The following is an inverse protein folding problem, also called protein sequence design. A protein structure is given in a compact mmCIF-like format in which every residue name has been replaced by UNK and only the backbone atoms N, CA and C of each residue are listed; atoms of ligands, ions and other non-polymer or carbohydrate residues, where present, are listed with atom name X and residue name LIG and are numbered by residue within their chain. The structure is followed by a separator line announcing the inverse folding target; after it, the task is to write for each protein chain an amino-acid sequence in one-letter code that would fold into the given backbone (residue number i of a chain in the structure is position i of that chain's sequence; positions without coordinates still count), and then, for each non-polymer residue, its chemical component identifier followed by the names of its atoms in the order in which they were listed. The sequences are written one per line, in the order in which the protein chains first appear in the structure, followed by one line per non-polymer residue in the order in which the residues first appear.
data_IF_830614964749
#
_entry.id   IF_830614964749
#
_cell.length_a   1.000
_cell.length_b   1.000
_cell.length_c   1.000
_cell.angle_alpha   90.00
_cell.angle_beta   90.00
_cell.angle_gamma   90.00
#
_symmetry.space_group_name_H-M   'P 1'
#
loop_
_entity.id
_entity.type
_entity.pdbx_description
1 polymer ?
#
# COMPACT_ATOMS: atom_id res chain seq x y z
N UNK A 1 16.06 4.04 0.81
CA UNK A 1 15.52 4.49 1.79
C UNK A 1 14.17 3.63 1.83
N UNK A 2 13.32 3.30 2.92
CA UNK A 2 12.52 2.48 2.85
C UNK A 2 11.51 2.49 1.95
N UNK A 3 10.89 1.66 1.24
CA UNK A 3 9.40 1.95 0.44
C UNK A 3 8.59 1.07 1.10
N UNK A 4 7.38 1.44 0.72
CA UNK A 4 6.24 0.97 1.21
C UNK A 4 5.46 0.08 -0.08
N UNK A 5 4.84 -0.40 -0.01
CA UNK A 5 3.57 -0.94 -0.76
C UNK A 5 2.13 -0.38 0.26
N UNK A 6 0.94 0.18 -0.52
CA UNK A 6 0.14 0.87 -0.20
C UNK A 6 -1.16 0.24 -1.08
N UNK A 7 -1.96 -0.89 -0.12
CA UNK A 7 -2.87 -1.40 -0.61
C UNK A 7 -4.02 -0.65 -0.04
N UNK A 8 -4.84 -0.18 -0.50
CA UNK A 8 -6.54 0.63 0.03
C UNK A 8 -7.46 -0.27 -1.42
N UNK A 9 -8.29 -1.35 0.02
CA UNK A 9 -9.35 -2.53 -0.94
C UNK A 9 -10.88 -2.14 0.01
N UNK A 10 -11.50 -2.24 -0.97
CA UNK A 10 -13.08 -2.09 -0.88
C UNK A 10 -13.71 -3.58 -0.80
N UNK A 11 -14.86 -3.37 -0.03
CA UNK A 11 -15.59 -4.40 0.13
C UNK A 11 -15.36 -6.22 0.34
N UNK A 12 -14.33 -5.64 1.31
CA UNK A 12 -13.50 -7.20 1.64
C UNK A 12 -14.42 -7.94 2.88
N UNK A 13 -15.37 -7.33 2.95
CA UNK A 13 -16.80 -7.72 3.99
C UNK A 13 -17.82 -8.69 2.63
N UNK A 14 -18.26 -9.52 3.02
CA UNK A 14 -18.96 -10.38 2.14
C UNK A 14 -20.54 -9.69 1.46
N UNK A 15 -20.94 -9.83 0.29
CA UNK A 15 -22.05 -8.88 0.21
C UNK A 15 -23.45 -9.49 0.55
N UNK A 16 -23.16 -10.55 1.22
CA UNK A 16 -24.47 -11.12 1.56
C UNK A 16 -24.10 -11.28 3.49
N UNK A 17 -24.97 -11.00 4.42
CA UNK A 17 -24.87 -11.25 5.95
C UNK A 17 -25.17 -12.69 6.02
N UNK A 18 -23.66 -12.97 6.72
CA UNK A 18 -23.60 -14.40 7.31
C UNK A 18 -22.75 -15.28 6.67
N UNK A 19 -22.47 -15.43 5.60
CA UNK A 19 -21.05 -15.53 4.64
C UNK A 19 -19.70 -15.25 5.52
N UNK A 20 -18.94 -15.73 5.04
CA UNK A 20 -18.11 -15.52 5.58
C UNK A 20 -17.07 -15.36 4.33
N UNK A 21 -15.21 -15.12 4.33
CA UNK A 21 -14.12 -14.36 3.05
C UNK A 21 -14.04 -15.71 2.31
N UNK A 22 -14.30 -15.80 1.14
CA UNK A 22 -14.07 -16.59 -0.24
C UNK A 22 -13.10 -17.27 0.65
N UNK A 23 -12.97 -18.48 0.09
CA UNK A 23 -11.94 -19.43 0.31
C UNK A 23 -10.37 -18.54 -0.03
N UNK A 24 -10.12 -18.53 -1.67
CA UNK A 24 -9.19 -18.05 -2.33
C UNK A 24 -8.52 -16.47 -1.34
N UNK A 25 -9.40 -15.55 -0.93
CA UNK A 25 -9.00 -14.85 -0.25
C UNK A 25 -7.92 -15.28 1.29
N UNK A 26 -8.91 -16.41 2.13
CA UNK A 26 -8.53 -16.63 2.93
C UNK A 26 -6.43 -17.33 2.76
N UNK A 27 -6.64 -18.48 1.43
CA UNK A 27 -5.36 -18.78 0.85
C UNK A 27 -4.10 -18.04 1.03
N UNK A 28 -5.33 -16.66 -0.32
CA UNK A 28 -4.41 -15.42 -0.18
C UNK A 28 -3.46 -14.73 0.66
N UNK A 29 -4.15 -14.79 2.26
CA UNK A 29 -3.59 -14.49 3.21
C UNK A 29 -2.85 -14.97 4.15
N UNK A 30 -3.30 -16.29 3.96
CA UNK A 30 -1.77 -17.58 4.30
C UNK A 30 -0.62 -17.68 3.75
N UNK A 31 -0.49 -17.21 2.73
CA UNK A 31 0.51 -17.70 1.59
C UNK A 31 1.55 -16.32 1.47
N UNK A 32 0.71 -15.04 1.31
CA UNK A 32 1.52 -13.76 1.08
C UNK A 32 2.94 -12.73 1.71
N UNK A 33 2.69 -14.01 3.33
CA UNK A 33 4.01 -13.40 3.69
C UNK A 33 5.34 -14.19 3.45
N UNK A 34 4.87 -15.45 2.70
CA UNK A 34 5.99 -16.27 2.14
C UNK A 34 6.56 -16.11 0.59
N UNK A 35 6.05 -15.28 0.18
CA UNK A 35 5.98 -14.38 -1.04
C UNK A 35 6.92 -12.77 -0.72
N UNK A 36 6.91 -12.25 0.43
CA UNK A 36 7.43 -10.94 0.74
C UNK A 36 8.70 -11.18 1.77
N UNK A 37 8.99 -12.56 2.09
CA UNK A 37 10.13 -12.89 2.62
C UNK A 37 11.21 -12.54 2.06
N UNK A 38 11.49 -13.10 1.09
CA UNK A 38 13.42 -12.96 0.76
C UNK A 38 13.35 -11.70 -0.06
N UNK A 39 12.23 -10.47 -0.13
CA UNK A 39 12.75 -9.32 -0.41
C UNK A 39 12.92 -8.28 0.56
N UNK A 40 12.56 -9.12 1.81
CA UNK A 40 12.44 -7.97 3.03
C UNK A 40 11.23 -7.85 3.36
N UNK A 41 10.04 -8.01 2.37
CA UNK A 41 8.78 -7.05 3.14
C UNK A 41 7.91 -7.56 4.10
N UNK A 42 7.93 -6.62 5.15
CA UNK A 42 7.13 -6.79 6.12
C UNK A 42 5.63 -6.28 6.41
N UNK A 43 4.61 -6.72 6.91
CA UNK A 43 3.63 -5.87 7.31
C UNK A 43 3.60 -4.95 8.92
N UNK A 44 2.95 -4.02 7.97
CA UNK A 44 3.33 -2.67 8.91
C UNK A 44 1.86 -2.41 9.38
N UNK A 45 0.59 -2.51 8.91
CA UNK A 45 -0.54 -2.32 8.81
C UNK A 45 -0.97 -3.69 8.00
N UNK A 46 -2.20 -4.35 8.59
CA UNK A 46 -2.95 -5.35 7.62
C UNK A 46 -4.53 -5.58 8.43
N UNK A 47 -5.55 -5.58 8.25
CA UNK A 47 -6.90 -6.29 8.98
C UNK A 47 -6.87 -5.08 10.02
N UNK A 48 -6.47 -4.08 9.96
CA UNK A 48 -6.70 -3.16 11.24
C UNK A 48 -8.29 -2.36 11.06
N UNK A 49 -8.78 -2.49 12.69
CA UNK A 49 -9.91 -0.98 12.47
C UNK A 49 -9.30 0.54 11.71
N UNK A 50 -9.88 1.00 11.11
CA UNK A 50 -9.39 2.06 10.69
C UNK A 50 -10.44 3.47 11.50
N UNK A 51 -9.75 4.21 12.09
CA UNK A 51 -10.61 5.35 12.26
C UNK A 51 -10.70 6.68 11.94
N UNK A 52 -11.43 6.94 11.40
CA UNK A 52 -11.83 8.07 10.60
C UNK A 52 -11.57 9.59 10.96
N UNK A 53 -10.58 10.27 11.01
CA UNK A 53 -11.16 11.76 12.00
C UNK A 53 -11.29 12.91 11.12
N UNK A 54 -11.16 12.70 9.49
CA UNK A 54 -11.56 13.79 8.61
C UNK A 54 -11.36 12.98 7.16
N UNK A 55 -12.71 13.86 6.30
CA UNK A 55 -13.27 12.72 5.45
C UNK A 55 -13.99 11.36 4.63
N UNK A 56 -13.80 10.79 3.82
CA UNK A 56 -14.17 9.66 3.67
C UNK A 56 -13.03 8.88 3.48
N UNK A 57 -13.46 6.89 4.31
CA UNK A 57 -12.36 6.40 3.32
C UNK A 57 -13.11 5.64 3.24
N UNK A 58 -12.76 4.90 1.97
CA UNK A 58 -13.89 3.69 1.48
C UNK A 58 -13.44 2.33 1.49
N UNK A 59 -12.69 1.91 2.52
CA UNK A 59 -12.26 0.62 3.12
C UNK A 59 -11.39 0.25 3.85
N UNK A 60 -10.56 -0.83 4.06
CA UNK A 60 -9.86 -1.44 4.80
C UNK A 60 -8.03 -1.02 3.96
N UNK A 61 -6.88 -1.23 4.77
CA UNK A 61 -5.98 -0.58 4.76
C UNK A 61 -4.55 -1.52 4.95
N UNK A 62 -3.82 -1.47 3.96
CA UNK A 62 -2.75 -2.05 4.10
C UNK A 62 -1.67 -1.60 4.18
N UNK A 63 -0.49 -2.01 4.91
CA UNK A 63 1.03 -1.02 4.43
C UNK A 63 1.89 -2.30 4.74
N UNK A 64 2.83 -2.23 3.70
CA UNK A 64 4.09 -2.87 3.70
C UNK A 64 5.93 -2.34 3.41
N UNK A 65 6.00 -2.58 4.42
CA UNK A 65 7.75 -2.20 4.36
C UNK A 65 8.88 -2.58 3.64
N UNK A 66 9.81 -2.16 3.03
CA UNK A 66 10.55 -2.81 2.19
C UNK A 66 11.99 -2.39 2.29
N UNK A 67 13.08 -2.16 2.39
CA UNK A 67 14.12 -2.31 2.30
C UNK A 67 14.97 -0.78 1.32
N UNK A 68 13.93 -0.75 0.12
CA UNK A 68 13.92 -0.44 -0.64
C UNK A 68 12.88 -0.54 -1.87
N UNK A 69 12.48 0.79 -2.64
CA UNK A 69 12.05 0.40 -3.98
C UNK A 69 12.04 -0.61 -4.82
N UNK A 70 13.63 -1.13 -5.36
CA UNK A 70 13.85 -2.16 -6.11
C UNK A 70 13.32 -3.20 -5.30
N UNK A 71 13.57 -3.85 -4.30
CA UNK A 71 13.16 -5.10 -3.43
C UNK A 71 11.41 -5.18 -3.61
N UNK A 72 10.61 -3.58 -3.35
CA UNK A 72 9.58 -3.72 -3.67
C UNK A 72 8.81 -4.50 -5.20
N UNK A 73 9.67 -3.77 -5.93
CA UNK A 73 9.64 -3.83 -7.15
C UNK A 73 9.24 -5.19 -7.68
N UNK A 74 10.57 -6.00 -7.42
CA UNK A 74 10.60 -7.75 -7.22
C UNK A 74 10.29 -8.17 -6.55
N UNK A 75 9.71 -8.18 -5.49
CA UNK A 75 8.36 -8.68 -4.76
C UNK A 75 7.08 -8.75 -5.79
N UNK A 76 7.07 -7.36 -6.02
CA UNK A 76 5.73 -7.42 -6.94
C UNK A 76 5.30 -8.00 -8.56
N UNK A 77 6.54 -8.32 -9.37
CA UNK A 77 7.26 -8.80 -9.96
C UNK A 77 7.51 -10.46 -10.24
N UNK A 78 7.47 -10.60 -8.62
CA UNK A 78 8.04 -11.94 -8.89
C UNK A 78 6.92 -13.06 -9.08
N UNK A 79 7.15 -14.33 -9.97
CA UNK A 79 6.81 -14.92 -10.24
C UNK A 79 5.42 -15.94 -9.27
N UNK A 80 5.98 -15.94 -7.64
CA UNK A 80 5.21 -16.19 -6.68
C UNK A 80 4.29 -15.20 -6.09
N UNK A 81 4.45 -14.30 -5.42
CA UNK A 81 3.28 -13.09 -5.86
C UNK A 81 2.58 -13.11 -6.82
N UNK A 82 3.02 -12.96 -7.87
CA UNK A 82 1.98 -13.03 -9.39
C UNK A 82 0.95 -14.03 -9.11
N UNK A 83 1.01 -15.11 -8.89
CA UNK A 83 0.86 -16.42 -8.97
C UNK A 83 -0.57 -15.99 -7.64
N UNK A 84 -0.31 -15.02 -6.83
CA UNK A 84 -1.47 -15.22 -5.65
C UNK A 84 -2.01 -14.22 -6.25
N UNK A 85 -1.66 -12.75 -7.08
CA UNK A 85 -2.90 -11.85 -7.46
C UNK A 85 -3.96 -12.23 -7.57
N UNK A 86 -4.80 -13.45 -8.46
CA UNK A 86 -6.06 -13.50 -9.12
C UNK A 86 -6.90 -13.72 -7.81
N UNK A 87 -6.24 -14.64 -6.57
CA UNK A 87 -6.93 -14.89 -5.52
C UNK A 87 -7.61 -13.69 -4.61
N UNK A 88 -6.91 -12.75 -4.99
CA UNK A 88 -7.08 -11.39 -4.40
C UNK A 88 -7.82 -10.55 -5.21
N UNK A 89 -7.74 -10.69 -6.34
CA UNK A 89 -8.03 -9.34 -7.35
C UNK A 89 -9.67 -9.90 -7.87
N UNK A 90 -9.99 -11.00 -7.93
CA UNK A 90 -11.14 -11.11 -8.16
C UNK A 90 -12.41 -10.98 -7.82
N UNK A 91 -12.13 -11.01 -6.18
CA UNK A 91 -12.99 -11.21 -5.10
C UNK A 91 -13.18 -9.71 -4.30
N UNK A 92 -11.88 -8.72 -4.29
CA UNK A 92 -11.48 -7.89 -4.00
C UNK A 92 -11.00 -6.54 -4.54
N UNK A 93 -12.21 -5.67 -4.65
CA UNK A 93 -11.61 -4.42 -5.80
C UNK A 93 -10.71 -3.70 -4.78
N UNK A 94 -9.47 -2.63 -5.24
CA UNK A 94 -8.64 -2.08 -5.08
C UNK A 94 -7.36 -1.43 -5.17
N UNK A 95 -6.71 -1.05 -4.93
CA UNK A 95 -4.98 -0.24 -5.58
C UNK A 95 -3.60 -0.63 -4.72
N UNK A 96 -3.12 -0.55 -5.48
CA UNK A 96 -1.89 -0.85 -4.71
C UNK A 96 -0.87 0.15 -5.42
N UNK A 97 -0.52 0.45 -4.36
CA UNK A 97 0.55 1.25 -5.06
C UNK A 97 2.09 0.94 -4.51
N UNK A 98 3.37 1.30 -5.30
CA UNK A 98 4.36 1.48 -4.71
C UNK A 98 5.09 2.96 -4.70
N UNK A 99 5.64 3.13 -3.31
CA UNK A 99 6.24 4.60 -3.02
C UNK A 99 7.24 4.64 -2.27
N UNK A 100 8.18 5.44 -2.31
CA UNK A 100 9.53 5.77 -1.39
C UNK A 100 8.82 6.48 -0.28
N UNK A 101 9.76 5.93 0.48
CA UNK A 101 9.29 6.55 2.37
C UNK A 101 10.05 7.64 2.33
N UNK A 102 10.65 8.85 3.69
CA UNK A 102 11.44 9.52 3.50
C UNK A 102 12.63 9.18 4.38
N UNK A 103 13.67 10.04 4.33
CA UNK A 103 14.93 9.79 5.33
C UNK A 103 14.91 10.01 6.62
N UNK A 104 15.34 9.36 7.73
CA UNK A 104 14.75 9.66 8.95
C UNK A 104 15.46 11.35 8.95
N UNK A 105 14.81 11.94 10.28
CA UNK A 105 14.93 12.69 9.98
C UNK A 105 14.39 13.88 9.38
N UNK A 106 13.68 13.28 8.41
CA UNK A 106 12.56 14.35 7.52
C UNK A 106 12.17 15.28 7.73
N UNK A 107 12.41 16.58 7.72
CA UNK A 107 11.41 17.72 7.77
C UNK A 107 10.32 18.43 6.76
N UNK A 108 9.05 18.53 7.48
CA UNK A 108 7.85 18.85 5.99
C UNK A 108 8.16 20.73 6.22
N UNK A 109 8.61 20.78 6.95
CA UNK A 109 9.08 22.75 6.70
C UNK A 109 10.29 22.91 5.83
N UNK A 110 11.26 22.29 5.77
CA UNK A 110 11.93 21.97 4.79
C UNK A 110 11.15 21.72 3.16
N UNK A 111 10.35 21.47 2.95
CA UNK A 111 9.69 21.03 1.27
C UNK A 111 8.67 21.83 1.27
N UNK A 112 8.17 22.41 2.88
CA UNK A 112 7.41 23.64 2.49
C UNK A 112 7.87 25.03 1.80
N UNK A 113 9.30 25.28 2.78
CA UNK A 113 9.90 26.07 1.86
C UNK A 113 10.39 26.30 0.81
N UNK A 114 10.70 24.70 0.09
CA UNK A 114 10.86 24.36 -1.32
C UNK A 114 9.63 24.65 -2.55
N UNK A 115 8.63 24.74 -1.80
CA UNK A 115 7.67 24.35 -3.04
C UNK A 115 6.92 26.23 -2.88
N UNK A 116 7.23 27.32 -1.90
CA UNK A 116 6.95 27.87 -1.99
C UNK A 116 8.43 29.22 -3.04
N UNK A 117 9.21 28.56 -3.00
CA UNK A 117 10.27 29.31 -4.41
C UNK A 117 10.34 28.54 -5.33
N UNK A 118 9.33 27.46 -5.42
CA UNK A 118 8.78 26.91 -7.21
C UNK A 118 7.37 27.87 -7.49
N UNK A 119 7.01 28.00 -5.99
CA UNK A 119 5.59 29.06 -6.91
C UNK A 119 5.72 30.13 -7.27
N UNK A 120 6.99 31.04 -6.57
CA UNK A 120 7.14 31.83 -7.31
C UNK A 120 8.16 32.56 -7.99
N UNK A 121 8.69 31.19 -8.70
CA UNK A 121 9.29 31.22 -10.20
C UNK A 121 8.45 31.37 -11.46
N UNK A 122 7.02 31.08 -10.72
CA UNK A 122 5.76 30.75 -12.00
C UNK A 122 5.19 31.95 -12.25
N UNK A 123 5.57 33.18 -11.51
CA UNK A 123 4.69 34.21 -11.70
C UNK A 123 5.42 35.56 -11.96
N UNK A 124 6.79 35.34 -12.71
CA UNK A 124 7.26 36.47 -13.37
C UNK A 124 7.40 36.47 -14.93
N UNK A 125 6.68 35.74 -15.33
CA UNK A 125 6.88 35.31 -16.53
C UNK A 125 5.62 35.38 -17.54
N UNK A 126 4.44 36.42 -17.55
CA UNK A 126 3.50 36.68 -18.15
C UNK A 126 3.72 37.74 -18.63
#
# INVERSE_FOLDING_TARGET
MTAYALGSFRDIVPAAPGAGPHPDIIEYVERIQATLDPFGGRFLVHGAEVEVLEGDWPGNMVLIGFPGLAEARAWYASPEYQALVPLRTDHVEGVIILVDGVAPGYDPAELGAKMRTAGAGGAAGS
#
